data_IF_910789917948
#
_entry.id   IF_910789917948
#
_cell.length_a   1.000
_cell.length_b   1.000
_cell.length_c   1.000
_cell.angle_alpha   90.00
_cell.angle_beta   90.00
_cell.angle_gamma   90.00
#
_symmetry.space_group_name_H-M   'P 1'
#
loop_
_entity.id
_entity.type
_entity.pdbx_description
1 polymer ?
#
# COMPACT_ATOMS: atom_id res chain seq x y z
N UNK A 1 -75.91 40.07 49.79
CA UNK A 1 -76.25 38.79 50.55
C UNK A 1 -75.05 37.71 50.81
N UNK A 2 -74.68 37.72 51.79
CA UNK A 2 -73.68 36.21 52.32
C UNK A 2 -72.12 36.26 51.37
N UNK A 3 -71.18 36.69 52.00
CA UNK A 3 -69.98 36.58 51.76
C UNK A 3 -69.61 35.45 51.75
N UNK A 4 -67.79 35.05 52.37
CA UNK A 4 -66.63 34.63 51.02
C UNK A 4 -65.95 33.05 51.91
N UNK A 5 -65.49 32.59 50.80
CA UNK A 5 -64.31 31.32 51.10
C UNK A 5 -63.56 31.18 50.47
N UNK A 6 -62.13 31.88 50.50
CA UNK A 6 -60.70 31.30 50.28
C UNK A 6 -60.16 29.95 50.88
N UNK A 7 -59.40 29.35 51.05
CA UNK A 7 -58.36 28.91 49.75
C UNK A 7 -57.83 27.57 49.42
N UNK A 8 -57.18 27.36 48.92
CA UNK A 8 -56.30 25.63 49.17
C UNK A 8 -55.30 26.05 47.94
N UNK A 9 -54.20 26.05 48.51
CA UNK A 9 -52.41 25.98 47.87
C UNK A 9 -52.08 24.82 47.42
N UNK A 10 -51.13 25.02 46.28
CA UNK A 10 -50.26 24.54 45.28
C UNK A 10 -50.00 22.53 45.07
N UNK A 11 -49.87 22.37 44.18
CA UNK A 11 -49.16 21.13 44.06
C UNK A 11 -47.70 21.40 42.80
N UNK A 12 -46.79 21.63 43.18
CA UNK A 12 -45.65 21.56 42.39
C UNK A 12 -45.59 19.81 41.68
N UNK A 13 -45.37 20.09 40.76
CA UNK A 13 -44.69 18.98 39.68
C UNK A 13 -44.44 19.15 38.56
N UNK A 14 -43.11 19.68 38.50
CA UNK A 14 -41.71 18.93 38.74
C UNK A 14 -41.70 18.16 37.68
N UNK A 15 -42.54 17.90 36.60
CA UNK A 15 -41.46 17.67 35.46
C UNK A 15 -40.47 17.80 34.72
N UNK A 16 -39.33 18.25 35.76
CA UNK A 16 -37.86 17.32 35.26
C UNK A 16 -37.68 17.70 33.55
N UNK A 17 -37.69 18.97 33.09
CA UNK A 17 -36.64 19.41 32.35
C UNK A 17 -35.45 19.09 32.27
N UNK A 18 -34.82 17.78 32.07
CA UNK A 18 -34.00 17.40 31.91
C UNK A 18 -33.07 17.70 30.51
N UNK A 19 -32.68 18.62 30.56
CA UNK A 19 -31.46 19.03 29.64
C UNK A 19 -31.13 18.09 28.62
N UNK A 20 -31.93 18.81 27.89
CA UNK A 20 -31.36 19.13 25.82
C UNK A 20 -30.50 20.02 26.00
N UNK A 21 -29.21 19.86 26.58
CA UNK A 21 -27.82 20.04 26.50
C UNK A 21 -27.36 18.49 25.51
N UNK A 22 -27.49 18.79 24.23
CA UNK A 22 -26.80 19.26 23.59
C UNK A 22 -25.02 18.80 23.65
N UNK A 23 -25.02 17.38 24.80
CA UNK A 23 -24.58 16.52 23.99
C UNK A 23 -24.15 15.40 22.48
N UNK A 24 -24.86 16.87 22.14
CA UNK A 24 -23.66 16.70 20.61
C UNK A 24 -22.09 15.87 21.01
N UNK A 25 -21.65 15.46 21.41
CA UNK A 25 -20.36 14.94 21.53
C UNK A 25 -19.98 14.98 19.92
N UNK A 26 -19.47 16.27 19.42
CA UNK A 26 -18.35 16.35 18.95
C UNK A 26 -17.75 15.25 19.09
N UNK A 27 -17.72 13.99 18.58
CA UNK A 27 -16.90 13.16 18.37
C UNK A 27 -16.11 13.25 16.90
N UNK A 28 -15.21 14.18 17.44
CA UNK A 28 -14.56 14.71 16.13
C UNK A 28 -13.97 13.05 16.13
N UNK A 29 -13.70 13.11 14.95
CA UNK A 29 -12.96 11.65 15.00
C UNK A 29 -11.61 12.02 15.54
N UNK A 30 -11.25 11.17 16.19
CA UNK A 30 -9.70 10.72 17.00
C UNK A 30 -9.11 10.28 15.88
N UNK A 31 -8.51 11.40 15.15
CA UNK A 31 -7.48 10.88 13.80
C UNK A 31 -6.77 9.83 14.63
N UNK A 32 -6.89 8.67 13.67
CA UNK A 32 -6.17 7.46 14.45
C UNK A 32 -4.77 8.13 14.33
N UNK A 33 -3.82 8.30 15.10
CA UNK A 33 -2.56 8.93 15.14
C UNK A 33 -1.96 7.64 14.73
N UNK A 34 -1.47 7.56 13.68
CA UNK A 34 -0.66 6.18 12.53
C UNK A 34 0.53 6.18 13.59
N UNK A 35 1.28 4.56 13.24
CA UNK A 35 1.61 4.09 14.56
C UNK A 35 3.11 5.03 13.96
N UNK A 36 3.81 5.10 15.06
CA UNK A 36 5.40 5.94 14.95
C UNK A 36 6.11 4.53 13.68
N UNK A 37 6.25 5.30 12.96
CA UNK A 37 7.38 4.69 11.71
C UNK A 37 9.25 5.03 11.89
N UNK A 38 9.84 4.13 12.82
CA UNK A 38 10.78 4.67 12.77
C UNK A 38 11.55 5.20 11.34
N UNK A 39 12.66 6.30 11.85
CA UNK A 39 13.43 6.72 10.85
C UNK A 39 14.40 6.39 10.43
N UNK A 40 15.02 5.72 9.19
CA UNK A 40 16.15 5.12 9.20
C UNK A 40 17.01 6.07 9.08
N UNK A 41 18.17 6.39 9.61
CA UNK A 41 19.62 6.89 9.49
C UNK A 41 19.72 8.33 8.47
N UNK A 42 20.10 7.09 6.83
CA UNK A 42 20.16 7.19 5.88
C UNK A 42 19.48 8.24 5.26
N UNK A 43 18.03 7.92 5.84
CA UNK A 43 16.99 8.29 4.97
C UNK A 43 16.85 9.71 5.62
N UNK A 44 17.08 9.85 6.91
CA UNK A 44 16.19 10.56 7.70
C UNK A 44 16.59 12.38 7.68
N UNK A 45 17.50 12.44 6.74
CA UNK A 45 17.45 14.03 6.71
C UNK A 45 16.49 14.53 5.44
N UNK A 46 16.15 13.48 4.20
CA UNK A 46 15.36 13.65 3.52
C UNK A 46 13.63 13.59 3.72
N UNK A 47 13.49 12.67 4.68
CA UNK A 47 11.93 12.29 5.48
C UNK A 47 11.42 13.11 6.43
N UNK A 48 12.45 13.65 6.94
CA UNK A 48 11.78 15.01 8.12
C UNK A 48 11.20 16.06 7.17
N UNK A 49 12.24 16.83 6.09
CA UNK A 49 11.83 17.30 5.05
C UNK A 49 10.32 16.96 3.91
N UNK A 50 10.04 15.66 4.14
CA UNK A 50 8.82 15.38 3.51
C UNK A 50 7.53 15.76 4.02
N UNK A 51 7.15 16.63 2.72
CA UNK A 51 5.75 17.09 3.58
C UNK A 51 4.58 16.90 2.62
N UNK A 52 4.97 15.96 1.48
CA UNK A 52 4.12 15.47 0.44
C UNK A 52 4.45 13.71 0.23
N UNK A 53 3.46 13.18 -0.39
CA UNK A 53 3.91 11.70 -0.78
C UNK A 53 5.03 11.56 -1.87
N UNK A 54 4.93 12.55 -2.61
CA UNK A 54 5.77 12.37 -3.27
C UNK A 54 7.03 13.01 -2.92
N UNK A 55 7.07 13.99 -1.84
CA UNK A 55 8.49 14.11 -1.34
C UNK A 55 8.96 12.76 -0.38
N UNK A 56 7.97 12.22 -0.04
CA UNK A 56 8.42 10.97 1.05
C UNK A 56 8.81 9.91 -0.04
N UNK A 57 8.10 10.06 -1.07
CA UNK A 57 9.35 8.81 -2.52
C UNK A 57 10.08 8.99 -2.73
N UNK A 58 10.14 10.51 -3.00
CA UNK A 58 11.45 11.18 -3.44
C UNK A 58 12.80 10.50 -3.19
N UNK A 59 12.41 10.62 -0.91
CA UNK A 59 13.61 10.82 -0.29
C UNK A 59 13.99 8.77 -0.07
N UNK A 60 13.82 8.21 -0.87
CA UNK A 60 14.35 6.69 -0.86
C UNK A 60 14.35 6.42 -2.26
N UNK A 61 14.87 7.76 -3.26
CA UNK A 61 15.43 7.34 -4.38
C UNK A 61 16.98 7.72 -4.47
N UNK A 62 17.60 6.73 -5.39
CA UNK A 62 18.79 6.00 -5.19
C UNK A 62 19.28 5.54 -3.86
N UNK A 63 18.78 4.72 -3.36
CA UNK A 63 19.02 3.65 -2.68
C UNK A 63 19.86 2.58 -3.39
N UNK A 64 20.62 2.01 -3.15
CA UNK A 64 21.22 0.93 -4.37
C UNK A 64 20.47 -0.31 -3.78
N UNK A 65 20.18 -0.91 -4.87
CA UNK A 65 19.61 -1.87 -4.84
C UNK A 65 20.47 -3.12 -4.05
N UNK A 66 19.88 -4.21 -2.87
CA UNK A 66 20.55 -5.25 -2.37
C UNK A 66 19.40 -6.22 -2.38
N UNK A 67 20.26 -7.54 -2.65
CA UNK A 67 18.96 -9.04 -2.85
C UNK A 67 18.46 -9.08 -1.42
N UNK A 68 17.23 -9.79 -1.25
CA UNK A 68 17.05 -9.83 -0.48
C UNK A 68 16.97 -8.40 1.04
N UNK A 69 17.34 -7.43 0.34
CA UNK A 69 17.47 -6.09 1.48
C UNK A 69 15.96 -5.05 1.73
N UNK A 70 15.88 -5.05 2.90
CA UNK A 70 15.01 -4.41 3.87
C UNK A 70 15.32 -3.33 4.73
N UNK A 71 13.83 -2.74 5.29
CA UNK A 71 14.73 -1.68 6.81
C UNK A 71 13.43 -2.67 7.60
N UNK A 72 14.09 -2.34 8.73
CA UNK A 72 12.85 -3.76 9.68
C UNK A 72 12.33 -2.22 10.32
N UNK A 73 11.26 -2.79 11.72
CA UNK A 73 10.32 -1.96 12.16
C UNK A 73 11.12 -1.10 13.08
N UNK A 74 11.87 -1.14 13.03
CA UNK A 74 12.90 -0.13 14.04
C UNK A 74 13.89 0.95 13.09
N UNK A 75 13.66 1.11 11.94
CA UNK A 75 14.60 1.59 10.66
C UNK A 75 16.00 1.51 10.57
N UNK A 76 16.11 -0.11 10.95
CA UNK A 76 17.34 -0.40 10.43
C UNK A 76 17.51 -1.25 9.24
N UNK A 77 18.39 -0.96 8.30
CA UNK A 77 18.68 -2.12 7.43
C UNK A 77 19.13 -3.27 7.55
N UNK A 78 18.29 -4.32 7.10
CA UNK A 78 18.68 -5.78 6.89
C UNK A 78 18.11 -6.65 5.76
N UNK A 79 17.53 -7.85 6.21
CA UNK A 79 17.15 -8.93 5.00
C UNK A 79 15.92 -9.42 5.86
N UNK A 80 15.20 -9.72 4.75
CA UNK A 80 14.19 -10.54 4.85
C UNK A 80 13.93 -11.89 5.80
N UNK A 81 14.45 -12.64 4.94
CA UNK A 81 15.15 -13.99 5.31
C UNK A 81 15.98 -13.86 6.72
N UNK A 82 17.17 -12.64 6.67
CA UNK A 82 18.19 -12.85 7.98
C UNK A 82 17.43 -11.46 9.13
N UNK A 83 16.29 -11.29 9.27
CA UNK A 83 16.46 -10.03 10.00
C UNK A 83 17.24 -9.65 10.88
N UNK A 84 17.77 -10.63 11.67
CA UNK A 84 19.06 -10.53 12.73
C UNK A 84 20.30 -9.87 12.24
N UNK A 85 20.36 -9.65 10.39
CA UNK A 85 21.22 -9.46 9.81
C UNK A 85 21.11 -7.44 9.91
N UNK A 86 22.49 -6.90 10.61
CA UNK A 86 22.76 -5.48 10.37
C UNK A 86 23.60 -4.94 9.10
N UNK A 87 22.87 -4.60 7.81
CA UNK A 87 23.42 -4.28 6.70
C UNK A 87 24.54 -2.89 7.64
N UNK A 88 25.64 -3.05 6.98
CA UNK A 88 26.52 -2.15 7.04
C UNK A 88 26.70 -0.68 6.56
N UNK A 89 25.89 -0.76 5.02
CA UNK A 89 24.81 0.36 4.40
C UNK A 89 23.61 0.19 3.80
N UNK A 90 23.39 1.18 3.54
CA UNK A 90 22.11 1.25 3.04
C UNK A 90 21.32 0.09 1.59
N UNK A 91 20.86 -0.38 1.78
CA UNK A 91 19.89 -1.14 0.60
C UNK A 91 18.58 -1.63 0.63
N UNK A 92 18.22 -2.28 -0.52
CA UNK A 92 17.12 -2.18 -0.93
C UNK A 92 16.32 -3.23 -1.74
N UNK A 93 15.97 -4.25 -1.62
CA UNK A 93 15.25 -5.11 -3.15
C UNK A 93 13.57 -4.35 -3.48
N UNK A 94 13.66 -4.59 -4.75
CA UNK A 94 11.66 -4.32 -4.98
C UNK A 94 11.21 -4.30 -3.54
N UNK A 95 11.04 -5.47 -3.02
CA UNK A 95 10.05 -5.44 -1.68
C UNK A 95 10.21 -5.11 -0.66
N UNK A 96 11.66 -4.92 -0.14
CA UNK A 96 11.81 -4.01 0.93
C UNK A 96 11.59 -2.26 0.46
N UNK A 97 11.81 -1.84 -0.79
CA UNK A 97 11.76 -0.40 -1.20
C UNK A 97 9.73 -0.19 -1.19
N UNK A 98 9.15 -1.27 -1.37
CA UNK A 98 7.86 -1.21 -1.54
C UNK A 98 7.55 -0.85 -0.01
N UNK A 99 7.94 -1.67 1.01
CA UNK A 99 7.37 -2.07 1.97
C UNK A 99 8.10 -0.96 2.89
N UNK A 100 8.79 -0.48 2.83
CA UNK A 100 10.02 0.80 3.44
C UNK A 100 8.81 2.16 3.11
N UNK A 101 9.05 2.27 2.03
CA UNK A 101 8.35 3.46 1.15
C UNK A 101 7.09 3.00 1.98
N UNK A 102 5.83 1.86 2.15
CA UNK A 102 4.84 2.51 1.68
C UNK A 102 4.09 2.41 3.76
N UNK A 103 5.20 1.72 4.34
CA UNK A 103 5.31 2.52 6.12
C UNK A 103 5.00 3.46 6.01
N UNK A 104 5.91 4.75 5.53
CA UNK A 104 5.97 6.06 5.84
C UNK A 104 4.57 6.53 5.22
N UNK A 105 3.87 6.02 4.00
CA UNK A 105 2.94 6.75 2.95
C UNK A 105 1.97 6.38 3.51
N UNK A 106 1.85 5.30 4.37
CA UNK A 106 0.24 4.60 4.96
C UNK A 106 0.47 4.89 6.45
N UNK A 107 1.50 5.67 6.75
CA UNK A 107 1.51 5.77 8.68
C UNK A 107 1.25 4.92 9.63
N UNK A 108 1.61 3.58 9.35
CA UNK A 108 1.69 2.40 9.57
C UNK A 108 3.46 0.93 9.78
N UNK A 109 3.59 0.73 10.54
CA UNK A 109 4.87 0.58 11.11
C UNK A 109 4.70 -1.26 11.18
N UNK A 110 4.52 -1.41 9.59
CA UNK A 110 4.09 -3.12 9.59
C UNK A 110 5.57 -4.22 9.61
N UNK A 111 5.27 -4.81 10.70
CA UNK A 111 6.60 -5.61 10.95
C UNK A 111 6.94 -6.27 9.75
N UNK A 112 8.26 -6.74 9.66
CA UNK A 112 8.92 -8.06 9.13
C UNK A 112 7.90 -9.29 9.00
N UNK A 113 7.58 -9.64 9.83
CA UNK A 113 6.56 -10.53 10.19
C UNK A 113 5.23 -10.74 9.75
N UNK A 114 4.95 -9.02 9.92
CA UNK A 114 3.48 -9.37 9.38
C UNK A 114 3.39 -9.24 7.53
N UNK A 115 4.44 -8.42 6.83
CA UNK A 115 5.01 -7.94 5.74
C UNK A 115 5.37 -9.54 5.17
N UNK A 116 5.45 -10.74 5.52
CA UNK A 116 6.68 -12.04 5.14
C UNK A 116 5.44 -12.79 5.40
N UNK A 117 3.84 -12.56 6.19
CA UNK A 117 2.51 -13.22 6.17
C UNK A 117 1.97 -13.94 4.78
N UNK A 118 2.41 -15.47 4.94
CA UNK A 118 2.38 -16.43 4.19
C UNK A 118 0.44 -16.19 4.09
N UNK A 119 -0.19 -15.78 3.28
CA UNK A 119 -2.14 -16.04 3.72
C UNK A 119 -2.74 -16.55 3.22
N UNK A 120 -2.64 -17.81 1.90
CA UNK A 120 -2.79 -19.69 1.99
C UNK A 120 -2.21 -20.11 2.64
N UNK A 121 -1.06 -20.14 2.91
CA UNK A 121 0.13 -21.29 3.41
C UNK A 121 0.34 -21.53 2.71
N UNK A 122 0.58 -21.45 1.47
CA UNK A 122 1.15 -22.04 0.14
C UNK A 122 2.26 -21.48 -0.55
N UNK A 123 2.70 -20.48 0.56
CA UNK A 123 4.47 -20.28 0.13
C UNK A 123 5.98 -20.76 0.93
N UNK A 124 5.53 -21.89 1.69
CA UNK A 124 6.70 -22.90 1.72
C UNK A 124 7.26 -23.92 1.20
N UNK A 125 8.18 -23.89 1.57
CA UNK A 125 9.48 -25.56 0.84
C UNK A 125 8.58 -26.78 0.47
N UNK A 126 7.34 -26.97 0.95
CA UNK A 126 6.50 -28.39 0.43
C UNK A 126 5.21 -27.67 -0.09
N UNK A 127 5.12 -26.44 -0.61
CA UNK A 127 3.99 -25.81 -1.60
C UNK A 127 3.96 -26.78 -3.24
N UNK A 128 3.00 -26.82 -3.23
CA UNK A 128 2.84 -27.38 -4.94
C UNK A 128 3.13 -26.40 -5.41
N UNK A 129 2.91 -25.18 -5.69
CA UNK A 129 3.87 -24.11 -6.48
C UNK A 129 4.86 -23.01 -5.93
N UNK A 130 5.73 -23.86 -5.14
CA UNK A 130 6.84 -23.43 -5.02
C UNK A 130 7.35 -22.76 -3.71
N UNK A 131 8.25 -22.36 -3.36
CA UNK A 131 8.50 -21.27 -1.76
C UNK A 131 8.60 -20.29 -2.65
N UNK A 132 7.94 -19.43 -2.01
CA UNK A 132 7.49 -17.77 -1.88
C UNK A 132 7.35 -17.20 -3.33
N UNK A 133 6.13 -18.40 -4.18
CA UNK A 133 5.23 -17.88 -5.34
C UNK A 133 4.47 -17.33 -5.88
N UNK A 134 4.18 -16.41 -4.27
CA UNK A 134 2.71 -15.29 -4.45
C UNK A 134 3.49 -14.41 -3.67
N UNK A 135 4.66 -14.43 -3.02
CA UNK A 135 5.52 -13.39 -2.31
C UNK A 135 5.20 -12.40 -2.93
N UNK A 136 5.18 -11.70 -3.84
CA UNK A 136 5.02 -10.18 -4.47
C UNK A 136 3.45 -9.97 -3.95
N UNK A 137 2.73 -11.21 -4.31
CA UNK A 137 1.11 -10.73 -4.28
C UNK A 137 0.92 -10.68 -2.33
N UNK A 138 1.24 -11.38 -1.69
CA UNK A 138 0.97 -11.48 -0.29
C UNK A 138 1.95 -9.95 0.34
N UNK A 139 2.96 -9.82 -0.20
CA UNK A 139 3.29 -8.47 0.51
C UNK A 139 2.34 -7.21 0.13
N UNK A 140 2.29 -7.39 -1.12
CA UNK A 140 0.92 -6.12 -1.11
C UNK A 140 -0.42 -6.30 -0.61
N UNK A 141 -0.75 -6.81 -0.62
CA UNK A 141 -2.04 -7.32 0.51
C UNK A 141 -1.72 -7.48 2.17
N UNK A 142 -0.77 -8.30 2.71
CA UNK A 142 -0.20 -7.64 3.94
C UNK A 142 -0.06 -6.27 4.29
N UNK A 143 0.82 -5.23 3.62
CA UNK A 143 0.74 -3.97 3.20
C UNK A 143 -0.05 -3.19 3.30
N UNK A 144 -1.38 -3.74 2.79
CA UNK A 144 -2.53 -3.12 2.63
C UNK A 144 -3.63 -3.39 3.56
N UNK A 145 -3.49 -4.49 4.62
CA UNK A 145 -4.48 -5.35 5.77
C UNK A 145 -5.13 -4.31 6.64
N UNK A 146 -6.31 -4.19 6.41
CA UNK A 146 -7.17 -3.24 7.56
C UNK A 146 -7.36 -1.93 6.79
N UNK A 147 -7.12 -1.48 5.41
CA UNK A 147 -7.20 -0.55 4.27
C UNK A 147 -8.81 -0.87 3.52
N UNK A 148 -9.48 -0.23 3.06
CA UNK A 148 -10.38 -0.32 2.01
C UNK A 148 -10.03 -0.26 1.00
N UNK A 149 -9.40 -1.67 0.11
CA UNK A 149 -8.55 -1.99 -0.59
C UNK A 149 -9.58 -2.48 -2.10
N UNK A 150 -8.76 -2.11 -3.23
CA UNK A 150 -10.01 -2.44 -4.89
C UNK A 150 -8.76 -2.41 -5.45
N UNK A 151 -9.45 -4.28 -6.30
CA UNK A 151 -8.14 -3.72 -7.68
C UNK A 151 -8.77 -2.69 -8.87
N UNK A 152 -7.31 -2.25 -9.45
CA UNK A 152 -7.81 -1.96 -10.41
C UNK A 152 -7.63 -1.89 -11.32
N UNK A 153 -8.90 -2.47 -12.38
CA UNK A 153 -8.55 -3.20 -13.58
C UNK A 153 -8.95 -2.55 -14.84
N UNK A 154 -8.79 -3.37 -15.92
CA UNK A 154 -8.99 -1.83 -17.01
C UNK A 154 -10.32 -1.73 -17.47
N UNK A 155 -11.75 -3.06 -17.15
CA UNK A 155 -13.15 -3.51 -17.67
C UNK A 155 -13.80 -2.31 -16.53
N UNK A 156 -12.65 -2.08 -15.52
CA UNK A 156 -13.80 -1.49 -13.90
C UNK A 156 -14.12 -2.62 -13.01
N UNK A 157 -14.13 -3.76 -13.45
CA UNK A 157 -13.89 -4.87 -12.70
C UNK A 157 -13.62 -4.77 -11.03
N UNK A 158 -14.21 -4.94 -9.83
CA UNK A 158 -13.82 -4.95 -8.55
C UNK A 158 -13.88 -6.06 -7.86
N UNK A 159 -13.10 -7.02 -8.37
CA UNK A 159 -12.97 -8.46 -7.16
C UNK A 159 -12.99 -8.46 -6.08
N UNK A 160 -13.51 -9.32 -5.10
CA UNK A 160 -12.69 -9.59 -3.85
C UNK A 160 -11.24 -9.56 -3.62
N UNK A 161 -10.30 -8.62 -3.77
CA UNK A 161 -8.66 -9.27 -3.52
C UNK A 161 -8.20 -9.97 -2.31
N UNK A 162 -9.45 -9.77 -0.71
CA UNK A 162 -9.06 -10.86 0.10
C UNK A 162 -8.76 -12.45 -0.53
N UNK A 163 -9.16 -12.94 -1.44
CA UNK A 163 -10.12 -14.38 -1.85
C UNK A 163 -8.57 -14.57 -2.90
N UNK A 164 -7.79 -13.69 -3.52
CA UNK A 164 -6.94 -13.59 -4.82
C UNK A 164 -5.70 -14.79 -4.47
N UNK A 165 -5.88 -15.82 -5.49
CA UNK A 165 -5.39 -16.90 -4.97
C UNK A 165 -3.51 -17.02 -5.98
N UNK A 166 -3.34 -15.72 -6.27
CA UNK A 166 -2.26 -15.34 -7.24
C UNK A 166 -2.54 -15.60 -8.53
N UNK A 167 -3.69 -16.90 -9.20
CA UNK A 167 -3.64 -16.77 -10.24
C UNK A 167 -4.88 -16.89 -10.70
N UNK A 168 -6.11 -16.72 -9.86
CA UNK A 168 -6.95 -15.77 -10.38
C UNK A 168 -7.12 -14.58 -10.91
N UNK A 169 -6.25 -13.29 -10.38
CA UNK A 169 -6.46 -12.19 -9.97
C UNK A 169 -4.96 -11.94 -10.61
N UNK A 170 -4.13 -12.04 -11.67
CA UNK A 170 -3.05 -11.51 -11.80
C UNK A 170 -3.14 -10.29 -12.69
N UNK A 171 -4.43 -9.27 -12.62
CA UNK A 171 -4.38 -7.95 -13.53
C UNK A 171 -4.55 -7.94 -14.98
N UNK A 172 -3.83 -7.40 -15.67
CA UNK A 172 -3.30 -7.01 -17.22
C UNK A 172 -2.40 -7.10 -17.52
N UNK A 173 -2.22 -7.42 -18.87
CA UNK A 173 -0.65 -7.53 -19.47
C UNK A 173 0.72 -6.18 -19.47
N UNK A 174 1.07 -6.21 -19.01
CA UNK A 174 1.85 -4.85 -18.78
C UNK A 174 2.42 -4.17 -20.28
N UNK A 175 2.59 -4.79 -21.18
CA UNK A 175 3.00 -4.42 -22.48
C UNK A 175 1.60 -3.73 -23.15
N UNK A 176 0.28 -4.00 -22.52
CA UNK A 176 -1.17 -3.71 -23.06
C UNK A 176 -1.38 -2.45 -22.54
N UNK A 177 -1.06 -1.52 -24.11
CA UNK A 177 -1.36 0.26 -24.12
C UNK A 177 -2.39 0.53 -23.74
N UNK A 178 -3.70 -0.24 -24.26
CA UNK A 178 -4.94 -0.02 -24.29
C UNK A 178 -5.76 -0.30 -22.93
N UNK A 179 -4.79 -1.10 -22.27
CA UNK A 179 -5.17 -1.78 -20.62
C UNK A 179 -4.78 -0.48 -19.94
N UNK A 180 -3.90 0.09 -20.11
CA UNK A 180 -2.69 1.87 -19.36
C UNK A 180 -3.60 2.66 -19.86
N UNK A 181 -4.19 2.83 -20.92
CA UNK A 181 -5.05 3.71 -21.07
C UNK A 181 -6.26 4.14 -20.28
N UNK A 182 -7.22 3.01 -20.23
CA UNK A 182 -8.01 2.87 -19.46
C UNK A 182 -8.11 2.72 -18.25
N UNK A 183 -6.89 2.45 -17.50
CA UNK A 183 -6.28 2.07 -16.04
C UNK A 183 -5.71 3.79 -15.86
N UNK A 184 -4.74 4.15 -16.07
CA UNK A 184 -3.97 5.94 -16.17
C UNK A 184 -5.23 6.89 -15.77
N UNK A 185 -6.19 7.07 -15.97
CA UNK A 185 -7.06 7.89 -15.59
C UNK A 185 -8.30 7.62 -14.90
N UNK A 186 -7.61 6.49 -14.20
CA UNK A 186 -8.43 6.05 -13.20
C UNK A 186 -7.44 6.44 -11.61
N UNK A 187 -6.60 6.55 -11.99
CA UNK A 187 -5.37 6.55 -11.04
C UNK A 187 -5.76 8.34 -10.50
N UNK A 188 -6.08 8.06 -8.55
CA UNK A 188 -6.41 9.71 -8.66
C UNK A 188 -5.41 10.14 -7.06
N UNK A 189 -4.71 11.37 -6.99
CA UNK A 189 -4.05 11.88 -5.97
C UNK A 189 -4.75 11.50 -4.75
N UNK A 190 -4.11 11.34 -3.21
CA UNK A 190 -4.79 10.90 -1.66
C UNK A 190 -4.97 9.19 -1.89
N UNK A 191 -4.41 8.76 -2.80
CA UNK A 191 -4.56 7.56 -3.04
C UNK A 191 -2.87 6.48 -3.19
N UNK A 192 -2.53 5.70 -2.73
CA UNK A 192 -1.34 4.84 -2.95
C UNK A 192 -1.87 3.26 -3.90
N UNK A 193 -1.01 3.05 -5.17
CA UNK A 193 -1.40 1.61 -5.88
C UNK A 193 -0.16 1.13 -5.48
N UNK A 194 -0.61 -0.18 -5.02
CA UNK A 194 0.93 -0.95 -4.90
C UNK A 194 0.30 -2.37 -5.87
N UNK A 195 1.43 -2.42 -6.52
CA UNK A 195 1.88 -3.07 -8.00
C UNK A 195 2.31 -4.43 -7.74
N UNK A 196 1.97 -5.86 -7.97
CA UNK A 196 2.33 -6.69 -7.87
C UNK A 196 2.53 -7.07 -9.37
N UNK A 197 3.85 -7.89 -10.44
CA UNK A 197 4.01 -8.04 -11.16
C UNK A 197 4.10 -9.37 -11.25
N UNK A 198 3.48 -10.40 -11.91
CA UNK A 198 3.47 -11.63 -12.43
C UNK A 198 3.80 -12.03 -13.47
N UNK A 199 4.80 -13.22 -13.42
CA UNK A 199 5.03 -14.12 -14.87
C UNK A 199 5.11 -15.75 -14.87
N UNK A 200 4.27 -16.50 -15.69
CA UNK A 200 4.62 -17.88 -15.43
C UNK A 200 6.37 -18.52 -15.56
N UNK A 201 6.84 -19.34 -14.65
CA UNK A 201 8.10 -19.79 -14.93
C UNK A 201 8.05 -21.25 -15.24
N UNK A 202 8.89 -21.64 -15.78
CA UNK A 202 9.24 -23.21 -16.02
C UNK A 202 10.77 -23.29 -15.24
N UNK A 203 10.44 -23.66 -14.05
CA UNK A 203 10.85 -23.69 -12.60
C UNK A 203 10.39 -25.03 -12.24
N UNK A 204 11.36 -25.78 -11.60
CA UNK A 204 10.32 -27.28 -10.84
C UNK A 204 9.74 -27.06 -9.66
N UNK A 205 8.83 -27.17 -9.64
CA UNK A 205 7.66 -26.78 -8.51
C UNK A 205 7.19 -25.37 -8.94
N UNK A 206 7.42 -24.52 -9.99
CA UNK A 206 6.51 -22.99 -9.80
C UNK A 206 6.21 -23.59 -11.22
N UNK A 207 4.84 -22.62 -11.38
CA UNK A 207 4.37 -22.40 -12.19
C UNK A 207 4.27 -21.39 -13.17
N UNK A 208 4.05 -20.17 -11.59
CA UNK A 208 3.90 -18.93 -11.89
C UNK A 208 4.97 -18.09 -10.99
N UNK A 209 5.28 -17.17 -10.95
CA UNK A 209 6.17 -15.79 -9.80
C UNK A 209 5.20 -14.88 -9.56
N UNK A 210 4.94 -13.95 -8.88
CA UNK A 210 4.76 -12.70 -8.63
C UNK A 210 6.19 -12.16 -7.79
N UNK A 211 6.99 -11.86 -8.90
CA UNK A 211 8.54 -12.11 -8.74
C UNK A 211 9.06 -10.28 -8.69
N UNK A 212 8.12 -9.28 -8.53
CA UNK A 212 8.51 -8.09 -8.95
C UNK A 212 6.97 -7.36 -8.54
N UNK A 213 7.19 -6.15 -7.77
CA UNK A 213 6.79 -5.54 -6.59
C UNK A 213 7.07 -3.36 -6.82
N UNK A 214 5.75 -2.78 -7.10
CA UNK A 214 6.23 -1.23 -7.25
C UNK A 214 4.88 -0.71 -6.68
N UNK A 215 4.78 0.55 -6.27
CA UNK A 215 4.33 1.12 -6.11
C UNK A 215 3.77 2.85 -7.10
N UNK A 216 2.62 2.90 -7.42
CA UNK A 216 2.25 4.03 -8.17
C UNK A 216 1.68 5.29 -7.26
N UNK A 217 2.11 6.42 -7.39
CA UNK A 217 1.58 7.44 -6.83
C UNK A 217 1.24 8.58 -7.85
N UNK A 218 -0.54 9.04 -8.11
CA UNK A 218 -0.97 10.31 -8.86
C UNK A 218 -0.57 11.25 -7.61
N UNK A 219 0.23 12.45 -8.78
CA UNK A 219 -0.09 13.78 -8.00
C UNK A 219 -1.03 14.21 -8.59
N UNK A 220 -1.04 16.05 -7.36
CA UNK A 220 -2.18 16.72 -7.92
C UNK A 220 -2.03 16.96 -9.13
N UNK A 221 -0.88 17.25 -9.91
CA UNK A 221 -1.08 18.01 -11.14
C UNK A 221 -1.49 16.76 -12.74
N UNK A 222 -1.40 16.13 -12.14
CA UNK A 222 -1.99 14.78 -13.04
C UNK A 222 -0.70 13.82 -13.82
N UNK A 223 0.25 14.02 -13.08
CA UNK A 223 1.59 13.26 -12.96
C UNK A 223 1.16 12.14 -12.43
N UNK A 224 1.31 11.14 -12.80
CA UNK A 224 1.37 9.54 -12.57
C UNK A 224 2.83 8.77 -12.36
N UNK A 225 3.68 8.27 -11.43
CA UNK A 225 5.10 8.19 -10.80
C UNK A 225 4.82 6.74 -10.89
N UNK A 226 5.49 5.55 -11.42
CA UNK A 226 5.54 4.57 -10.58
C UNK A 226 7.24 4.48 -9.83
N UNK A 227 6.95 4.05 -8.81
CA UNK A 227 8.33 4.02 -7.84
C UNK A 227 8.89 2.24 -7.52
N UNK A 228 10.24 1.76 -8.18
CA UNK A 228 10.35 0.71 -7.40
C UNK A 228 11.83 0.72 -7.56
N UNK A 229 12.41 -0.38 -6.95
CA UNK A 229 14.12 -1.23 -6.89
C UNK A 229 14.24 -1.62 -7.83
N UNK A 230 15.27 -2.22 -8.66
CA UNK A 230 15.63 -2.90 -9.81
C UNK A 230 17.05 -2.92 -9.64
N UNK A 231 18.28 -4.29 -9.74
CA UNK A 231 19.18 -4.42 -9.86
C UNK A 231 19.95 -3.55 -11.09
N UNK A 232 20.83 -2.55 -11.08
CA UNK A 232 21.72 -1.93 -11.55
C UNK A 232 21.16 -0.46 -11.73
N UNK A 233 20.16 0.06 -11.13
CA UNK A 233 19.55 1.00 -11.28
C UNK A 233 19.37 1.18 -9.76
N UNK A 234 18.91 0.83 -8.51
CA UNK A 234 18.71 0.86 -7.01
C UNK A 234 17.44 1.43 -7.48
N UNK A 235 16.78 2.04 -6.53
CA UNK A 235 15.17 2.48 -6.31
C UNK A 235 15.13 3.78 -7.18
N UNK A 236 14.25 3.76 -7.58
CA UNK A 236 14.08 4.74 -9.36
C UNK A 236 12.62 4.81 -9.57
N UNK A 237 12.52 5.97 -10.27
CA UNK A 237 11.22 6.28 -10.41
C UNK A 237 10.80 6.92 -12.00
N UNK A 238 9.43 6.34 -12.47
CA UNK A 238 9.42 6.51 -13.96
C UNK A 238 7.92 7.23 -13.90
N UNK A 239 7.89 8.47 -15.00
CA UNK A 239 6.39 8.96 -14.91
C UNK A 239 5.77 8.51 -15.94
N UNK A 240 5.04 7.68 -15.65
CA UNK A 240 4.31 6.50 -16.40
C UNK A 240 2.82 7.63 -17.39
N UNK A 241 2.59 8.74 -16.75
CA UNK A 241 1.82 9.68 -17.50
C UNK A 241 2.08 10.09 -18.73
N UNK A 242 3.13 10.19 -19.14
CA UNK A 242 3.73 10.08 -20.41
C UNK A 242 3.76 9.20 -20.80
N UNK A 243 3.59 8.90 -22.43
CA UNK A 243 3.66 8.06 -23.56
C UNK A 243 4.94 7.24 -23.38
N UNK A 244 5.98 8.62 -23.33
CA UNK A 244 7.67 8.03 -23.41
C UNK A 244 8.11 7.19 -22.08
N UNK A 245 7.41 7.76 -20.58
CA UNK A 245 7.91 6.83 -19.27
C UNK A 245 7.11 5.76 -19.28
N UNK A 246 5.53 5.63 -19.53
CA UNK A 246 4.99 4.31 -19.99
C UNK A 246 5.99 3.29 -20.83
N UNK A 247 6.24 3.93 -22.14
CA UNK A 247 7.01 3.01 -22.99
C UNK A 247 8.13 2.32 -22.25
N UNK A 248 8.97 3.17 -21.56
CA UNK A 248 10.32 3.25 -20.95
C UNK A 248 9.75 1.85 -19.88
N UNK A 249 8.71 2.44 -19.09
CA UNK A 249 8.50 1.20 -17.91
C UNK A 249 7.88 0.26 -18.89
N UNK A 250 7.27 0.00 -19.96
CA UNK A 250 7.24 -1.07 -20.36
C UNK A 250 8.69 -2.39 -21.48
N UNK A 251 9.11 -1.36 -20.60
CA UNK A 251 10.82 -1.77 -21.76
C UNK A 251 11.41 -2.99 -20.56
N UNK A 252 11.15 -1.84 -19.16
CA UNK A 252 11.95 -2.49 -18.59
C UNK A 252 11.12 -4.16 -17.95
N UNK A 253 9.92 -4.14 -18.39
CA UNK A 253 9.42 -5.45 -18.21
C UNK A 253 8.98 -6.12 -19.58
N UNK A 254 9.35 -5.95 -20.75
CA UNK A 254 9.30 -6.76 -22.04
C UNK A 254 9.40 -7.79 -21.35
N UNK A 255 8.14 -8.58 -22.52
CA UNK A 255 7.61 -9.85 -22.67
C UNK A 255 8.79 -10.67 -23.85
N UNK A 256 9.19 -11.98 -23.38
CA UNK A 256 9.69 -12.89 -24.14
C UNK A 256 8.33 -13.37 -25.42
N UNK A 257 7.17 -13.79 -24.43
CA UNK A 257 5.81 -14.55 -25.18
C UNK A 257 5.01 -13.17 -24.87
N UNK A 258 4.44 -12.69 -25.90
CA UNK A 258 3.15 -11.63 -25.47
C UNK A 258 2.51 -11.58 -24.84
N UNK A 259 2.27 -10.61 -23.36
CA UNK A 259 1.33 -10.76 -22.32
C UNK A 259 1.91 -11.48 -21.28
N UNK A 260 3.13 -12.28 -21.23
CA UNK A 260 3.22 -13.73 -20.38
C UNK A 260 3.19 -12.41 -18.99
N UNK A 261 3.90 -11.52 -18.83
CA UNK A 261 4.25 -10.69 -17.43
C UNK A 261 2.84 -9.48 -17.24
N UNK A 262 2.27 -10.36 -16.20
CA UNK A 262 0.52 -8.90 -16.15
C UNK A 262 1.25 -8.43 -14.77
N UNK A 263 0.38 -7.12 -14.49
CA UNK A 263 0.50 -6.64 -13.27
C UNK A 263 -0.69 -6.21 -12.36
N UNK A 264 -0.80 -6.86 -11.42
CA UNK A 264 -2.05 -6.40 -10.63
C UNK A 264 -2.05 -5.22 -9.72
N UNK A 265 -2.96 -3.90 -9.70
CA UNK A 265 -2.66 -2.70 -9.42
C UNK A 265 -3.78 -2.93 -8.10
N UNK A 266 -3.60 -2.69 -6.31
CA UNK A 266 -4.12 -2.68 -5.85
C UNK A 266 -4.03 -1.01 -5.06
N UNK A 267 -5.46 -0.32 -4.74
CA UNK A 267 -5.63 1.02 -4.83
C UNK A 267 -5.90 1.06 -2.76
N UNK A 268 -5.38 1.86 -2.75
CA UNK A 268 -5.34 1.84 -1.19
C UNK A 268 -5.20 3.33 -0.61
N UNK A 269 -6.28 3.97 -0.08
CA UNK A 269 -6.43 5.24 0.12
C UNK A 269 -5.18 5.84 1.27
N UNK A 270 -4.19 6.92 1.18
CA UNK A 270 -3.43 7.33 2.22
C UNK A 270 -4.49 8.05 3.52
N UNK A 271 -3.72 8.19 4.19
CA UNK A 271 -4.11 9.01 5.39
C UNK A 271 -4.15 10.67 5.20
N UNK A 272 -5.05 11.20 5.79
CA UNK A 272 -5.63 12.31 5.23
C UNK A 272 -5.20 13.25 6.77
#
# INVERSE_FOLDING_TARGET
>A
MNAPSNPASPRFRGITLIVAVLAACLAAPVLAQGDPVPLPEALAPALKRAATPDHTAAAFLSIPYRDDATVDESGRFTLFEHPETTLASPGLNCSGFVLSLSRFLLQKNITLAQAKKDRAGDSGPQSPHGRDWDFGLDLVLNIAEGLPVRAVLPDGASPDVTQATGRDLRGFPIADAAAWARVLPRLRPGFVYLASISKPVKKRGYTLLHYHVALILPAPDGTVSVYHATPGSGSHRVVISTPQGLAQFQSQFRDKVPGEKRILLLEAPLPR
#
